data_IF_867711339994
#
_entry.id   IF_867711339994
#
_cell.length_a   1.000
_cell.length_b   1.000
_cell.length_c   1.000
_cell.angle_alpha   90.00
_cell.angle_beta   90.00
_cell.angle_gamma   90.00
#
_symmetry.space_group_name_H-M   'P 1'
#
loop_
_entity.id
_entity.type
_entity.pdbx_description
1 polymer ?
#
# COMPACT_ATOMS: atom_id res chain seq x y z
N UNK A 1 -14.16 -21.82 -1.59
CA UNK A 1 -13.36 -21.99 -1.62
C UNK A 1 -12.30 -21.43 -2.80
N UNK A 2 -12.04 -19.81 -3.01
CA UNK A 2 -11.44 -19.42 -4.26
C UNK A 2 -9.68 -19.24 -4.00
N UNK A 3 -8.76 -19.81 -5.26
CA UNK A 3 -7.50 -18.92 -5.16
C UNK A 3 -6.87 -18.19 -4.42
N UNK A 4 -6.42 -18.22 -3.50
CA UNK A 4 -5.62 -17.40 -3.01
C UNK A 4 -4.38 -16.89 -4.25
N UNK A 5 -4.80 -15.56 -4.94
CA UNK A 5 -3.55 -15.10 -5.69
C UNK A 5 -2.55 -14.51 -5.14
N UNK A 6 -1.47 -14.91 -4.76
CA UNK A 6 -0.58 -14.74 -3.63
C UNK A 6 0.45 -14.11 -4.37
N UNK A 7 0.73 -13.97 -5.93
CA UNK A 7 1.88 -13.65 -6.67
C UNK A 7 3.17 -14.30 -6.33
N UNK A 8 3.07 -15.45 -5.68
CA UNK A 8 4.09 -16.68 -6.02
C UNK A 8 4.49 -17.43 -6.73
N UNK A 9 5.40 -17.69 -7.22
CA UNK A 9 5.42 -19.05 -8.55
C UNK A 9 5.21 -20.21 -8.14
N UNK A 10 4.61 -20.64 -6.93
CA UNK A 10 3.80 -21.82 -6.49
C UNK A 10 2.90 -21.63 -5.36
N UNK A 11 1.79 -22.31 -5.20
CA UNK A 11 0.91 -22.10 -3.99
C UNK A 11 1.48 -22.98 -3.01
N UNK A 12 1.20 -22.14 -1.86
CA UNK A 12 1.46 -22.00 -0.57
C UNK A 12 0.22 -21.67 0.14
N UNK A 13 0.44 -22.65 1.28
CA UNK A 13 -0.60 -22.98 2.36
C UNK A 13 -0.82 -21.48 2.82
N UNK A 14 0.40 -21.58 3.82
CA UNK A 14 0.69 -20.39 4.53
C UNK A 14 1.30 -19.16 3.84
N UNK A 15 0.37 -17.75 4.31
CA UNK A 15 0.68 -16.54 3.86
C UNK A 15 2.12 -16.11 3.72
N UNK A 16 2.82 -15.35 2.92
CA UNK A 16 4.25 -15.20 2.94
C UNK A 16 4.42 -13.99 3.96
N UNK A 17 3.39 -13.53 4.38
CA UNK A 17 4.19 -12.25 5.40
C UNK A 17 2.45 -12.18 6.00
N UNK A 18 2.20 -11.55 7.07
CA UNK A 18 1.84 -11.50 8.08
C UNK A 18 0.84 -10.29 8.05
N UNK A 19 -0.54 -10.19 7.53
CA UNK A 19 -1.23 -8.75 7.22
C UNK A 19 -1.37 -7.27 7.80
N UNK A 20 -0.86 -7.62 8.79
CA UNK A 20 -0.95 -6.64 9.87
C UNK A 20 0.37 -6.31 9.94
N UNK A 21 1.70 -6.57 8.97
CA UNK A 21 2.98 -6.06 9.00
C UNK A 21 3.02 -4.58 8.81
N UNK A 22 2.21 -4.32 7.41
CA UNK A 22 2.35 -3.09 6.96
C UNK A 22 1.48 -1.97 8.04
N UNK A 23 0.75 -1.95 8.98
CA UNK A 23 0.12 -1.89 10.20
C UNK A 23 0.79 -1.64 11.03
N UNK A 24 1.59 -2.13 11.41
CA UNK A 24 2.47 -2.27 12.73
C UNK A 24 3.82 -1.30 12.55
N UNK A 25 4.11 -1.36 11.07
CA UNK A 25 5.46 -0.82 10.65
C UNK A 25 5.28 0.57 9.94
N UNK A 26 3.97 1.16 10.00
CA UNK A 26 3.14 2.42 10.15
C UNK A 26 2.99 3.28 11.47
N UNK A 27 2.37 2.38 12.57
CA UNK A 27 2.66 2.50 13.85
C UNK A 27 4.25 2.60 14.16
N UNK A 28 4.99 2.14 13.94
CA UNK A 28 6.27 1.93 14.63
C UNK A 28 7.26 3.61 14.36
N UNK A 29 7.19 3.75 12.66
CA UNK A 29 7.55 4.99 12.31
C UNK A 29 7.30 6.40 12.75
N UNK A 30 5.60 6.39 12.64
CA UNK A 30 5.11 7.13 13.13
C UNK A 30 4.81 8.35 12.73
N UNK A 31 3.87 9.11 12.50
CA UNK A 31 3.15 10.28 11.61
C UNK A 31 3.94 11.27 10.95
N UNK A 32 4.54 11.54 11.37
CA UNK A 32 5.81 12.90 10.67
C UNK A 32 6.56 11.94 10.02
N UNK A 33 6.92 10.98 10.16
CA UNK A 33 7.60 9.94 8.79
C UNK A 33 7.05 9.57 7.85
N UNK A 34 5.90 9.14 8.38
CA UNK A 34 4.89 8.52 7.24
C UNK A 34 4.46 10.32 6.02
N UNK A 35 4.18 11.08 6.73
CA UNK A 35 3.82 12.66 6.25
C UNK A 35 5.01 12.97 4.87
N UNK A 36 6.37 12.73 5.78
CA UNK A 36 7.84 12.93 4.90
C UNK A 36 7.95 12.07 3.71
N UNK A 37 7.35 10.17 4.10
CA UNK A 37 7.51 9.52 2.94
C UNK A 37 6.35 10.16 1.40
N UNK A 38 5.35 10.32 1.92
CA UNK A 38 4.19 10.77 1.45
C UNK A 38 4.57 11.80 0.12
N UNK A 39 5.62 12.65 0.88
CA UNK A 39 6.35 14.00 0.48
C UNK A 39 7.02 13.92 -1.01
N UNK A 40 8.04 13.17 -0.15
CA UNK A 40 8.97 12.05 -1.13
C UNK A 40 8.61 11.25 -2.08
N UNK A 41 7.53 10.80 -2.23
CA UNK A 41 6.96 9.78 -2.93
C UNK A 41 6.10 11.14 -4.13
N UNK A 42 5.37 12.02 -3.69
CA UNK A 42 5.08 12.74 -4.96
C UNK A 42 6.25 13.52 -5.57
N UNK A 43 7.64 13.57 -5.11
CA UNK A 43 8.45 14.12 -5.66
C UNK A 43 8.96 13.45 -6.54
N UNK A 44 9.45 12.68 -6.25
CA UNK A 44 9.42 11.33 -6.99
C UNK A 44 9.12 10.89 -8.71
N UNK A 45 7.57 11.23 -8.22
CA UNK A 45 6.51 10.88 -9.32
C UNK A 45 6.56 12.10 -10.04
N UNK A 46 7.14 13.38 -9.50
CA UNK A 46 7.24 14.74 -10.12
C UNK A 46 8.32 14.49 -11.01
N UNK A 47 9.76 14.11 -10.21
CA UNK A 47 10.68 14.37 -11.15
C UNK A 47 10.45 13.13 -12.42
N UNK A 48 10.04 12.00 -11.87
CA UNK A 48 9.89 10.83 -12.90
C UNK A 48 8.83 10.89 -14.04
N UNK A 49 7.99 12.10 -13.81
CA UNK A 49 7.43 12.18 -15.36
C UNK A 49 5.85 11.09 -15.19
N UNK A 50 5.97 10.43 -14.49
CA UNK A 50 4.94 9.40 -14.38
C UNK A 50 3.07 9.70 -13.79
N UNK A 51 3.35 11.16 -13.60
CA UNK A 51 1.98 11.81 -12.68
C UNK A 51 1.51 13.54 -13.38
N UNK A 52 0.48 13.49 -14.23
CA UNK A 52 0.09 14.61 -14.70
C UNK A 52 0.22 16.15 -13.66
N UNK A 53 0.08 17.35 -14.23
CA UNK A 53 0.20 18.12 -13.08
C UNK A 53 -1.08 18.25 -12.54
N UNK A 54 -2.15 17.98 -13.49
CA UNK A 54 -3.45 18.63 -12.72
C UNK A 54 -3.93 17.14 -12.10
N UNK A 55 -3.60 16.33 -11.91
CA UNK A 55 -3.28 14.86 -11.05
C UNK A 55 -2.95 15.63 -9.28
N UNK A 56 -2.59 16.93 -9.11
CA UNK A 56 -1.89 17.35 -7.71
C UNK A 56 -3.18 18.42 -7.36
N UNK A 57 -4.42 18.73 -8.12
CA UNK A 57 -5.60 19.62 -8.03
C UNK A 57 -6.42 19.09 -7.25
N UNK A 58 -6.46 17.59 -6.99
CA UNK A 58 -7.38 16.84 -6.76
C UNK A 58 -6.87 15.19 -5.86
N UNK A 59 -7.27 15.36 -4.66
CA UNK A 59 -6.73 13.74 -3.78
C UNK A 59 -7.88 13.04 -3.82
N UNK A 60 -7.79 11.68 -4.03
CA UNK A 60 -8.66 10.47 -4.11
C UNK A 60 -7.80 9.93 -2.78
N UNK A 61 -9.25 9.82 -1.75
CA UNK A 61 -8.70 8.52 -0.49
C UNK A 61 -9.51 7.48 -0.99
N UNK A 62 -8.51 6.54 -0.90
CA UNK A 62 -9.22 5.07 -0.99
C UNK A 62 -9.15 4.49 0.00
N UNK A 63 -10.11 4.16 0.50
CA UNK A 63 -10.57 3.58 1.99
C UNK A 63 -11.30 2.08 2.09
N UNK A 64 -11.06 1.24 0.70
CA UNK A 64 -11.94 0.42 0.55
C UNK A 64 -10.98 -0.73 1.32
N UNK A 65 -11.90 -1.33 2.67
CA UNK A 65 -11.27 -2.67 3.27
C UNK A 65 -11.99 -3.67 2.74
N UNK A 66 -10.99 -4.49 1.72
CA UNK A 66 -11.53 -6.02 1.47
C UNK A 66 -11.55 -7.17 2.35
N UNK A 67 -12.90 -7.22 2.64
CA UNK A 67 -12.94 -8.00 3.75
C UNK A 67 -11.81 -9.82 3.76
N UNK A 68 -11.50 -9.77 4.73
CA UNK A 68 -10.69 -10.96 4.52
C UNK A 68 -11.15 -11.92 4.66
N UNK A 69 -11.66 -13.15 3.66
CA UNK A 69 -12.08 -13.84 3.99
C UNK A 69 -12.45 -14.77 5.56
N UNK A 70 -12.81 -14.49 6.44
CA UNK A 70 -12.70 -15.34 7.98
C UNK A 70 -13.11 -16.62 7.36
N UNK A 71 -12.87 -18.25 7.16
CA UNK A 71 -13.11 -19.51 7.95
C UNK A 71 -13.58 -19.71 8.84
#
# INVERSE_FOLDING_TARGET
>A
MGPHFCGETFFRHTLPTDPSSLTRWLKRIGEAVVERLLSESLDAARRGRVVKSRSFDNVIIDTTVMEEAIA
#
